data_IF_642544198785
#
_entry.id   IF_642544198785
#
_cell.length_a   1.000
_cell.length_b   1.000
_cell.length_c   1.000
_cell.angle_alpha   90.00
_cell.angle_beta   90.00
_cell.angle_gamma   90.00
#
_symmetry.space_group_name_H-M   'P 1'
#
loop_
_entity.id
_entity.type
_entity.pdbx_description
1 polymer ?
#
# COMPACT_ATOMS: atom_id res chain seq x y z
N UNK A 1 0.71 10.72 -26.90
CA UNK A 1 2.05 10.51 -26.47
C UNK A 1 2.88 11.04 -25.45
N UNK A 2 3.36 11.69 -24.18
CA UNK A 2 4.48 12.88 -23.79
C UNK A 2 5.76 11.89 -24.12
N UNK A 3 6.34 12.79 -24.16
CA UNK A 3 7.97 12.34 -23.85
C UNK A 3 8.48 11.11 -22.89
N UNK A 4 7.61 11.53 -21.83
CA UNK A 4 7.78 10.92 -20.72
C UNK A 4 7.42 9.81 -20.72
N UNK A 5 6.28 9.54 -21.17
CA UNK A 5 5.33 8.41 -21.20
C UNK A 5 5.93 7.21 -22.23
N UNK A 6 6.98 7.93 -23.61
CA UNK A 6 7.71 7.09 -24.34
C UNK A 6 9.22 6.06 -24.03
N UNK A 7 9.73 7.56 -22.84
CA UNK A 7 10.71 6.66 -22.06
C UNK A 7 10.69 6.10 -20.83
N UNK A 8 8.99 6.02 -19.96
CA UNK A 8 8.77 4.77 -19.44
C UNK A 8 8.32 3.62 -20.01
N UNK A 9 8.04 4.11 -21.19
CA UNK A 9 7.52 2.47 -22.07
C UNK A 9 9.45 1.88 -22.44
N UNK A 10 10.14 2.63 -22.73
CA UNK A 10 11.43 2.28 -23.52
C UNK A 10 12.03 1.24 -22.09
N UNK A 11 11.65 2.30 -20.73
CA UNK A 11 12.20 1.29 -19.56
C UNK A 11 11.64 0.06 -19.40
N UNK A 12 10.08 0.13 -19.56
CA UNK A 12 9.60 -1.02 -18.90
C UNK A 12 9.92 -2.36 -20.29
N UNK A 13 9.67 -1.72 -21.50
CA UNK A 13 9.97 -3.02 -22.60
C UNK A 13 11.63 -3.30 -22.87
N UNK A 14 12.67 -2.55 -21.88
CA UNK A 14 13.76 -3.30 -21.69
C UNK A 14 14.30 -3.98 -20.86
N UNK A 15 13.31 -4.19 -19.62
CA UNK A 15 13.14 -4.82 -18.61
C UNK A 15 12.53 -6.03 -18.20
N UNK A 16 13.68 -6.98 -17.63
CA UNK A 16 12.98 -8.51 -17.26
C UNK A 16 12.33 -8.66 -16.35
N UNK A 17 13.07 -7.73 -15.16
CA UNK A 17 12.90 -7.54 -13.39
C UNK A 17 12.57 -6.38 -13.15
N UNK A 18 11.68 -6.17 -13.19
CA UNK A 18 10.53 -5.14 -12.80
C UNK A 18 9.27 -5.39 -11.57
N UNK A 19 10.45 -4.54 -10.64
CA UNK A 19 9.61 -4.18 -9.11
C UNK A 19 9.02 -3.01 -8.79
N UNK A 20 7.36 -2.96 -8.54
CA UNK A 20 6.71 -2.09 -7.99
C UNK A 20 6.56 -1.37 -6.73
N UNK A 21 7.10 -0.51 -6.38
CA UNK A 21 7.01 -0.04 -4.78
C UNK A 21 5.99 1.07 -4.54
N UNK A 22 4.71 0.81 -4.01
CA UNK A 22 3.76 1.59 -4.15
C UNK A 22 3.03 2.49 -2.40
N UNK A 23 2.57 3.24 -2.72
CA UNK A 23 1.48 3.84 -1.34
C UNK A 23 0.61 4.23 -1.54
N UNK A 24 -0.44 5.17 -1.02
CA UNK A 24 -1.82 5.27 -0.16
C UNK A 24 -1.87 5.74 -1.89
N UNK A 25 -1.25 6.76 -2.55
CA UNK A 25 -1.62 7.39 -3.63
C UNK A 25 -1.71 6.73 -4.85
N UNK A 26 -1.42 5.03 -4.83
CA UNK A 26 -2.28 4.73 -6.39
C UNK A 26 -3.36 3.96 -5.57
N UNK A 27 -4.38 4.43 -4.79
CA UNK A 27 -5.39 3.91 -4.62
C UNK A 27 -6.45 5.18 -5.19
N UNK A 28 -5.73 6.52 -4.58
CA UNK A 28 -6.85 7.57 -4.80
C UNK A 28 -7.91 7.44 -6.16
N UNK A 29 -7.07 7.44 -7.52
CA UNK A 29 -7.88 6.69 -8.83
C UNK A 29 -9.42 5.72 -8.28
N UNK A 30 -8.96 4.54 -7.45
CA UNK A 30 -9.79 3.75 -6.70
C UNK A 30 -10.91 4.62 -5.90
N UNK A 31 -10.87 6.10 -5.63
CA UNK A 31 -11.59 6.71 -4.55
C UNK A 31 -11.38 6.41 -2.96
N UNK A 32 -10.06 6.00 -2.99
CA UNK A 32 -9.56 5.88 -1.80
C UNK A 32 -8.67 7.21 -1.53
N UNK A 33 -8.77 8.39 -0.11
CA UNK A 33 -8.01 9.02 -0.24
C UNK A 33 -6.52 8.98 0.54
N UNK A 34 -5.43 8.84 0.15
CA UNK A 34 -4.58 8.99 0.52
C UNK A 34 -4.00 10.07 2.07
N UNK A 35 -3.18 9.69 2.25
CA UNK A 35 -2.69 10.27 3.96
C UNK A 35 -2.91 12.13 4.01
N UNK A 36 -2.02 12.46 3.23
CA UNK A 36 -1.24 13.63 3.38
C UNK A 36 -1.87 14.58 1.89
N UNK A 37 -2.39 14.25 1.28
CA UNK A 37 -2.89 15.20 0.12
C UNK A 37 -3.95 16.31 0.93
N UNK A 38 -4.11 17.20 0.09
CA UNK A 38 -5.10 18.23 0.65
C UNK A 38 -6.51 17.57 1.19
N UNK A 39 -7.02 16.79 0.45
CA UNK A 39 -8.61 15.66 1.08
C UNK A 39 -8.00 14.85 1.77
N UNK A 40 -6.67 14.45 2.07
CA UNK A 40 -5.84 13.09 2.56
C UNK A 40 -6.40 13.37 3.81
N UNK A 41 -6.37 11.84 4.49
CA UNK A 41 -7.09 11.79 6.00
C UNK A 41 -6.09 12.66 7.30
N UNK A 42 -4.86 12.74 6.89
CA UNK A 42 -4.41 13.52 7.75
C UNK A 42 -5.40 15.24 7.57
N UNK A 43 -6.01 15.61 6.85
CA UNK A 43 -6.58 17.26 7.05
C UNK A 43 -8.28 16.49 7.07
N UNK A 44 -8.84 15.68 7.54
CA UNK A 44 -9.93 15.61 7.95
C UNK A 44 -10.21 15.63 9.23
N UNK A 45 -11.15 16.03 9.83
CA UNK A 45 -11.60 16.17 11.05
C UNK A 45 -12.24 15.06 11.66
N UNK A 46 -11.48 14.59 13.01
CA UNK A 46 -11.63 13.83 14.01
C UNK A 46 -10.75 13.80 15.13
N UNK A 47 -11.40 13.62 15.92
CA UNK A 47 -10.80 14.01 17.50
C UNK A 47 -9.73 13.76 18.21
N UNK A 48 -8.80 12.75 17.35
CA UNK A 48 -7.60 12.72 17.34
C UNK A 48 -6.88 12.54 16.14
N UNK A 49 -5.69 13.12 15.96
CA UNK A 49 -5.08 12.71 15.22
C UNK A 49 -4.74 11.42 14.62
N UNK A 50 -4.63 11.02 13.20
CA UNK A 50 -4.80 9.08 12.21
C UNK A 50 -3.36 8.48 12.82
N UNK A 51 -2.28 9.31 13.54
CA UNK A 51 -1.26 8.53 14.18
C UNK A 51 -1.18 8.20 15.32
N UNK A 52 -1.94 8.84 16.20
CA UNK A 52 -2.71 8.77 17.20
C UNK A 52 -3.63 7.33 17.55
N UNK A 53 -4.71 7.39 16.84
CA UNK A 53 -5.41 6.67 16.79
C UNK A 53 -5.47 5.40 15.97
N UNK A 54 -4.42 5.14 14.74
CA UNK A 54 -3.85 4.14 14.56
C UNK A 54 -2.68 3.44 15.39
N UNK A 55 -2.22 3.87 16.68
CA UNK A 55 -1.14 3.57 17.52
C UNK A 55 -1.42 2.21 18.11
N UNK A 56 -1.00 1.69 18.56
CA UNK A 56 -0.98 0.47 19.04
C UNK A 56 -1.65 0.92 20.64
N UNK A 57 -0.66 1.43 21.35
CA UNK A 57 -1.24 2.02 22.70
C UNK A 57 -2.52 2.50 22.78
N UNK A 58 -3.02 3.44 21.61
CA UNK A 58 -4.19 3.64 21.25
C UNK A 58 -5.51 2.78 21.26
N UNK A 59 -5.14 1.68 20.33
CA UNK A 59 -6.04 0.32 19.94
C UNK A 59 -6.50 -0.10 21.41
N UNK A 60 -5.27 -0.50 22.39
CA UNK A 60 -5.35 -1.07 23.53
C UNK A 60 -6.05 -0.83 24.61
N UNK A 61 -5.85 1.07 24.66
CA UNK A 61 -6.69 1.72 25.69
C UNK A 61 -7.66 2.24 25.88
N UNK A 62 -8.14 2.27 23.80
CA UNK A 62 -9.59 2.69 23.54
C UNK A 62 -10.12 2.05 22.45
N UNK A 63 -10.15 0.71 22.43
CA UNK A 63 -10.82 0.11 21.76
C UNK A 63 -11.69 0.76 20.39
N UNK A 64 -12.76 1.08 21.32
CA UNK A 64 -14.43 1.46 21.04
C UNK A 64 -13.96 2.56 19.78
N UNK A 65 -13.29 3.37 20.16
CA UNK A 65 -12.88 4.99 19.23
C UNK A 65 -12.41 4.16 18.06
N UNK A 66 -11.14 3.61 18.37
CA UNK A 66 -10.24 3.02 17.49
C UNK A 66 -11.35 2.40 16.37
N UNK A 67 -12.00 1.27 16.69
CA UNK A 67 -13.23 1.09 15.73
C UNK A 67 -14.01 1.49 15.11
N UNK A 68 -14.24 2.40 15.59
CA UNK A 68 -15.29 3.50 15.31
C UNK A 68 -14.44 4.21 13.79
N UNK A 69 -13.54 4.43 14.38
CA UNK A 69 -12.23 5.28 13.38
C UNK A 69 -12.15 4.16 12.13
N UNK A 70 -11.88 3.08 12.23
CA UNK A 70 -11.41 2.40 11.46
C UNK A 70 -12.50 1.81 10.31
N UNK A 71 -13.58 1.67 10.94
CA UNK A 71 -14.63 1.49 9.97
C UNK A 71 -14.67 2.37 9.22
N UNK A 72 -14.73 3.75 9.68
CA UNK A 72 -15.28 4.92 8.76
C UNK A 72 -13.89 5.72 7.87
N UNK A 73 -12.61 5.51 8.28
CA UNK A 73 -11.59 6.16 7.78
C UNK A 73 -10.80 4.97 6.79
N UNK A 74 -10.69 3.41 7.55
CA UNK A 74 -10.12 2.50 7.02
C UNK A 74 -10.21 1.44 5.83
N UNK A 75 -11.58 1.19 5.68
CA UNK A 75 -12.32 0.20 5.23
C UNK A 75 -12.69 1.07 3.90
N UNK A 76 -12.54 0.42 2.61
CA UNK A 76 -13.39 1.14 1.52
C UNK A 76 -13.79 -0.57 0.69
N UNK A 77 -14.89 -0.91 1.20
CA UNK A 77 -15.54 -2.27 0.38
C UNK A 77 -15.92 -2.20 -0.45
N UNK A 78 -16.10 -0.69 -1.30
CA UNK A 78 -16.82 -0.97 -2.16
C UNK A 78 -15.83 -0.05 -3.60
N UNK A 79 -14.60 0.07 -3.01
CA UNK A 79 -13.29 0.11 -4.02
C UNK A 79 -12.88 -0.88 -5.32
N UNK A 80 -12.70 -0.09 -6.24
CA UNK A 80 -12.51 -1.04 -7.55
C UNK A 80 -10.86 -0.82 -7.84
N UNK A 81 -10.25 -2.00 -8.07
CA UNK A 81 -8.87 -1.51 -8.88
C UNK A 81 -8.73 -0.72 -10.45
N UNK A 82 -8.16 0.63 -10.21
CA UNK A 82 -7.86 1.49 -10.91
C UNK A 82 -7.35 0.71 -12.19
N UNK A 83 -7.08 1.67 -13.51
CA UNK A 83 -5.70 1.01 -14.10
C UNK A 83 -4.59 1.11 -13.81
N UNK A 84 -3.89 1.86 -12.86
CA UNK A 84 -2.65 1.30 -12.39
C UNK A 84 -2.32 -0.34 -11.44
N UNK A 85 -3.80 -0.68 -10.75
CA UNK A 85 -3.75 -2.08 -10.23
C UNK A 85 -3.53 -2.68 -11.34
N UNK A 86 -4.53 -2.95 -12.54
CA UNK A 86 -4.71 -3.54 -13.62
C UNK A 86 -3.46 -3.79 -14.44
N UNK A 87 -2.77 -2.60 -15.20
CA UNK A 87 -1.78 -2.52 -15.30
C UNK A 87 -0.38 -3.48 -14.67
N UNK A 88 -0.25 -3.27 -13.78
CA UNK A 88 0.95 -4.12 -12.98
C UNK A 88 0.30 -5.20 -12.78
N UNK A 89 -0.89 -5.97 -13.14
CA UNK A 89 -1.51 -7.23 -13.08
C UNK A 89 -0.95 -7.37 -14.17
N UNK A 90 -0.94 -7.47 -15.45
CA UNK A 90 -0.85 -7.28 -16.96
C UNK A 90 0.43 -7.19 -16.94
N UNK A 91 1.70 -6.96 -16.43
CA UNK A 91 2.69 -6.60 -16.35
C UNK A 91 3.60 -8.22 -15.55
N UNK A 92 2.71 -8.37 -14.44
CA UNK A 92 3.24 -9.82 -13.73
C UNK A 92 2.35 -10.80 -14.76
N UNK A 93 1.56 -10.91 -15.35
CA UNK A 93 1.09 -11.75 -15.99
C UNK A 93 2.12 -12.05 -17.39
N UNK A 94 2.35 -11.18 -17.88
CA UNK A 94 3.64 -11.37 -19.20
C UNK A 94 4.93 -11.70 -18.63
N UNK A 95 5.02 -11.79 -16.94
CA UNK A 95 6.51 -12.49 -16.53
C UNK A 95 7.51 -11.21 -16.25
N UNK A 96 7.00 -9.67 -16.54
CA UNK A 96 8.28 -8.50 -16.32
C UNK A 96 7.92 -7.93 -15.03
N UNK A 97 6.85 -7.63 -14.97
CA UNK A 97 6.98 -7.49 -13.16
C UNK A 97 6.93 -8.34 -12.24
N UNK A 98 8.05 -8.39 -10.84
CA UNK A 98 8.12 -9.42 -10.17
C UNK A 98 7.86 -9.51 -9.18
N UNK A 99 7.65 -8.46 -8.48
CA UNK A 99 6.29 -8.09 -7.33
C UNK A 99 6.24 -6.76 -7.25
N UNK A 100 4.78 -6.71 -6.60
CA UNK A 100 4.50 -5.51 -6.26
C UNK A 100 4.73 -5.39 -4.83
N UNK A 101 5.26 -4.77 -4.30
CA UNK A 101 5.81 -3.97 -2.41
C UNK A 101 5.05 -2.67 -2.36
N UNK A 102 3.70 -3.47 -1.47
CA UNK A 102 2.82 -1.94 -1.27
C UNK A 102 3.02 -1.65 0.48
N UNK A 103 2.56 -0.89 0.89
CA UNK A 103 1.91 0.41 1.65
C UNK A 103 0.57 0.13 2.11
N UNK A 104 0.21 0.04 0.84
CA UNK A 104 -1.66 -0.21 1.10
C UNK A 104 -2.22 -1.37 1.84
N UNK A 105 -3.13 -1.19 2.48
CA UNK A 105 -3.56 -2.52 3.16
C UNK A 105 -5.00 -3.02 2.46
N UNK A 106 -5.44 -2.28 1.23
CA UNK A 106 -6.76 -2.12 0.26
C UNK A 106 -7.02 -3.62 -0.38
N UNK A 107 -6.42 -4.28 -0.66
CA UNK A 107 -6.39 -5.36 -1.79
C UNK A 107 -6.45 -5.30 -3.00
N UNK A 108 -6.20 -4.19 -3.42
CA UNK A 108 -6.99 -3.51 -5.20
C UNK A 108 -5.79 -4.35 -5.77
N UNK A 109 -4.66 -4.29 -5.86
CA UNK A 109 -3.40 -5.16 -6.30
C UNK A 109 -3.81 -6.46 -6.47
N UNK A 110 -4.23 -7.20 -5.51
CA UNK A 110 -4.81 -8.62 -5.50
C UNK A 110 -6.07 -8.86 -6.17
N UNK A 111 -7.02 -7.67 -5.77
CA UNK A 111 -8.44 -7.95 -6.54
C UNK A 111 -8.22 -7.47 -8.31
N UNK A 112 -6.90 -6.88 -8.67
CA UNK A 112 -6.37 -6.13 -10.26
C UNK A 112 -5.94 -7.80 -10.38
N UNK A 113 -5.58 -9.07 -9.73
CA UNK A 113 -4.89 -9.99 -10.54
C UNK A 113 -3.57 -10.12 -10.01
N UNK A 114 -2.85 -8.97 -9.68
CA UNK A 114 -1.56 -9.34 -9.12
C UNK A 114 -1.34 -10.55 -7.87
N UNK A 115 -0.27 -11.69 -8.05
CA UNK A 115 -0.24 -12.60 -7.50
C UNK A 115 0.71 -12.58 -6.61
N UNK A 116 1.90 -11.84 -6.46
CA UNK A 116 3.26 -11.16 -5.72
C UNK A 116 3.15 -10.19 -5.55
N UNK A 117 2.04 -9.87 -4.35
CA UNK A 117 1.77 -8.39 -3.50
C UNK A 117 2.07 -8.57 -2.20
N UNK A 118 3.32 -8.00 -1.95
CA UNK A 118 4.02 -7.98 -0.28
C UNK A 118 3.76 -6.73 0.83
N UNK A 119 2.68 -6.67 1.12
CA UNK A 119 2.06 -5.93 2.02
C UNK A 119 2.49 -5.97 3.23
N UNK A 120 3.14 -4.71 3.25
CA UNK A 120 4.35 -4.14 4.37
C UNK A 120 3.59 -3.72 5.70
N UNK A 121 2.35 -3.25 5.59
CA UNK A 121 1.00 -2.76 6.46
C UNK A 121 -0.05 -3.99 6.81
N UNK A 122 0.26 -4.84 6.18
CA UNK A 122 -0.56 -6.12 6.46
C UNK A 122 -1.93 -5.45 5.41
N UNK A 123 -3.18 -5.98 5.79
CA UNK A 123 -4.31 -6.04 5.20
C UNK A 123 -5.74 -6.03 5.93
N UNK A 124 -6.47 -5.00 5.59
CA UNK A 124 -8.41 -5.47 5.80
C UNK A 124 -8.76 -6.26 5.59
N UNK A 125 -8.32 -7.18 4.98
CA UNK A 125 -8.74 -8.52 4.78
C UNK A 125 -9.14 -9.53 5.32
N UNK A 126 -7.90 -9.17 6.68
CA UNK A 126 -7.34 -10.60 6.96
C UNK A 126 -7.46 -10.02 8.19
N UNK A 127 -7.89 -10.27 9.85
CA UNK A 127 -8.54 -10.23 10.71
C UNK A 127 -8.24 -11.57 12.17
N UNK A 128 -7.75 -11.31 13.01
CA UNK A 128 -7.47 -12.58 13.87
C UNK A 128 -8.13 -12.24 15.28
N UNK A 129 -8.83 -13.21 16.24
CA UNK A 129 -9.19 -13.06 17.26
C UNK A 129 -8.02 -13.25 17.90
N UNK A 130 -7.43 -12.24 18.92
CA UNK A 130 -5.98 -12.10 19.25
C UNK A 130 -5.81 -13.20 20.74
N UNK A 131 -7.08 -13.65 21.00
CA UNK A 131 -7.21 -14.67 22.09
C UNK A 131 -6.75 -16.23 21.53
N UNK A 132 -7.44 -16.60 20.67
CA UNK A 132 -7.43 -17.82 19.60
C UNK A 132 -7.13 -18.01 18.67
N UNK A 133 -6.59 -16.78 17.92
CA UNK A 133 -5.93 -17.04 16.82
C UNK A 133 -7.03 -17.31 14.96
N UNK A 134 -8.42 -17.13 15.54
CA UNK A 134 -9.15 -17.81 14.47
C UNK A 134 -9.40 -16.53 13.85
N UNK A 135 -9.37 -16.99 12.44
CA UNK A 135 -9.66 -16.32 11.20
C UNK A 135 -10.99 -15.36 10.95
N UNK A 136 -10.99 -13.99 10.70
CA UNK A 136 -12.05 -13.25 10.15
C UNK A 136 -11.74 -12.46 9.18
N UNK A 137 -12.50 -12.85 8.24
CA UNK A 137 -12.49 -11.71 6.88
C UNK A 137 -13.17 -10.45 7.24
N UNK A 138 -12.82 -9.14 6.26
CA UNK A 138 -13.38 -8.08 6.08
C UNK A 138 -15.15 -7.83 6.18
N UNK A 139 -15.78 -8.69 5.57
CA UNK A 139 -17.13 -9.01 5.97
C UNK A 139 -17.97 -9.22 7.08
N UNK A 140 -16.91 -10.00 7.88
CA UNK A 140 -16.83 -10.00 9.72
C UNK A 140 -16.98 -9.08 10.24
N UNK A 141 -15.56 -8.49 10.23
CA UNK A 141 -16.25 -6.82 10.67
C UNK A 141 -17.03 -5.69 10.23
N UNK A 142 -16.94 -5.59 8.97
CA UNK A 142 -18.12 -4.89 8.44
C UNK A 142 -19.59 -5.39 9.13
N UNK A 143 -20.04 -6.51 9.35
CA UNK A 143 -21.04 -7.00 10.36
C UNK A 143 -21.29 -6.55 11.50
N UNK A 144 -20.21 -6.33 12.03
CA UNK A 144 -20.31 -5.67 13.87
C UNK A 144 -20.49 -4.29 13.95
N UNK A 145 -21.12 -3.88 15.44
CA UNK A 145 -20.95 -3.12 15.81
C UNK A 145 -20.38 -2.71 16.63
N UNK A 146 -19.36 -1.73 17.04
CA UNK A 146 -18.69 -1.15 18.22
C UNK A 146 -17.28 -2.58 17.78
N UNK A 147 -16.67 -2.75 19.29
CA UNK A 147 -15.29 -3.49 19.20
C UNK A 147 -15.64 -4.97 18.53
N UNK A 148 -15.05 -5.83 17.35
CA UNK A 148 -15.65 -7.15 17.19
C UNK A 148 -15.36 -8.10 17.83
N UNK A 149 -15.96 -8.76 18.22
CA UNK A 149 -15.49 -10.12 19.19
C UNK A 149 -15.82 -11.65 18.97
N UNK A 150 -14.78 -12.40 19.16
CA UNK A 150 -14.62 -13.85 18.67
C UNK A 150 -15.57 -14.84 19.43
N UNK A 151 -15.99 -15.76 19.29
CA UNK A 151 -17.33 -16.23 20.20
C UNK A 151 -15.99 -16.80 21.19
N UNK A 152 -15.14 -16.99 20.84
CA UNK A 152 -14.31 -17.08 22.93
C UNK A 152 -14.51 -15.57 23.30
N UNK A 153 -14.79 -14.54 22.95
CA UNK A 153 -14.61 -13.44 24.45
C UNK A 153 -13.89 -12.22 23.86
N UNK A 154 -12.13 -12.92 22.65
CA UNK A 154 -11.34 -12.16 22.58
C UNK A 154 -12.08 -11.53 21.63
N UNK A 155 -10.33 -10.31 21.18
CA UNK A 155 -11.08 -9.30 20.11
C UNK A 155 -10.60 -9.76 19.14
N UNK A 156 -11.02 -9.37 18.12
CA UNK A 156 -10.69 -9.83 16.58
C UNK A 156 -9.92 -8.42 16.41
N UNK A 157 -8.89 -8.49 16.20
CA UNK A 157 -7.69 -7.40 15.31
C UNK A 157 -7.63 -7.40 14.36
N UNK A 158 -7.39 -6.17 13.34
CA UNK A 158 -7.27 -6.32 12.10
C UNK A 158 -6.05 -6.65 11.71
N UNK A 159 -5.57 -7.48 10.68
CA UNK A 159 -3.76 -7.95 10.53
C UNK A 159 -3.43 -6.40 10.01
N UNK A 160 -3.72 -5.64 10.27
CA UNK A 160 -2.82 -3.96 9.57
C UNK A 160 -1.79 -3.66 10.83
N UNK A 161 -0.95 -3.70 10.44
CA UNK A 161 0.62 -2.79 11.12
C UNK A 161 -0.24 -1.69 11.46
N UNK A 162 -0.16 -1.27 12.98
CA UNK A 162 -0.28 -0.26 13.50
C UNK A 162 1.47 0.28 14.03
N UNK A 163 0.86 2.09 14.15
CA UNK A 163 2.63 2.48 14.87
C UNK A 163 2.24 2.03 16.03
N UNK A 164 3.87 1.91 16.20
CA UNK A 164 4.06 1.08 17.32
C UNK A 164 4.51 -0.36 17.34
N UNK A 165 3.69 -0.83 15.86
CA UNK A 165 3.64 -2.32 15.88
C UNK A 165 5.08 -2.35 14.42
N UNK A 166 5.75 -3.49 14.72
CA UNK A 166 6.76 -3.92 13.76
C UNK A 166 6.29 -4.59 12.49
N UNK A 167 6.87 -4.73 11.63
CA UNK A 167 6.41 -5.14 10.01
C UNK A 167 6.89 -6.71 10.14
N UNK A 168 6.03 -7.05 9.73
CA UNK A 168 6.38 -8.94 9.29
C UNK A 168 7.94 -9.08 8.56
N UNK A 169 8.79 -9.81 9.40
CA UNK A 169 9.89 -9.61 9.17
C UNK A 169 10.07 -10.48 7.40
N UNK A 170 9.45 -11.86 7.60
CA UNK A 170 9.40 -12.47 6.38
C UNK A 170 9.22 -11.54 5.15
N UNK A 171 7.88 -10.65 5.20
CA UNK A 171 7.87 -9.91 3.85
C UNK A 171 8.87 -8.72 3.74
N UNK A 172 9.42 -8.39 4.93
CA UNK A 172 10.53 -7.55 4.73
C UNK A 172 11.96 -8.17 3.73
N UNK A 173 12.15 -9.37 4.35
CA UNK A 173 13.50 -10.65 3.72
C UNK A 173 12.91 -10.60 2.04
N UNK A 174 11.79 -10.95 1.58
CA UNK A 174 11.40 -10.64 0.31
C UNK A 174 11.19 -9.53 -0.26
N UNK A 175 10.71 -8.46 0.58
CA UNK A 175 10.89 -7.30 -0.12
C UNK A 175 12.24 -7.30 -1.10
N UNK A 176 13.54 -6.95 0.44
CA UNK A 176 14.47 -7.07 -0.15
C UNK A 176 15.33 -7.77 -0.97
N UNK A 177 14.90 -8.83 -1.18
CA UNK A 177 14.94 -9.78 -2.16
C UNK A 177 14.77 -9.32 -3.43
N UNK A 178 13.60 -9.06 -3.64
CA UNK A 178 12.80 -8.79 -5.08
C UNK A 178 13.90 -7.23 -5.19
N UNK A 179 13.64 -5.96 -4.45
CA UNK A 179 14.43 -5.05 -5.02
C UNK A 179 16.11 -5.24 -4.94
N UNK A 180 16.60 -6.06 -4.75
CA UNK A 180 18.06 -6.19 -4.61
C UNK A 180 18.43 -6.78 -5.94
N UNK A 181 17.60 -7.68 -6.41
CA UNK A 181 17.21 -8.68 -7.88
C UNK A 181 16.54 -7.68 -8.78
N UNK A 182 16.03 -6.64 -8.58
CA UNK A 182 15.22 -5.29 -9.88
C UNK A 182 16.20 -5.06 -10.68
N UNK A 183 16.51 -4.49 -12.15
CA UNK A 183 16.59 -3.85 -13.02
C UNK A 183 16.04 -2.55 -12.90
N UNK A 184 14.80 -2.54 -13.03
CA UNK A 184 13.97 -1.18 -13.07
C UNK A 184 12.89 -1.69 -11.66
N UNK A 185 13.17 -0.66 -10.98
CA UNK A 185 12.33 -0.34 -9.82
C UNK A 185 11.32 1.49 -10.00
N UNK A 186 10.15 0.73 -10.07
CA UNK A 186 8.90 2.25 -10.06
C UNK A 186 8.44 2.24 -8.90
N UNK A 187 8.66 3.72 -8.52
CA UNK A 187 8.36 3.86 -6.92
C UNK A 187 6.74 4.72 -7.51
N UNK A 188 5.62 4.76 -6.79
CA UNK A 188 4.80 5.43 -7.34
C UNK A 188 3.43 5.86 -6.39
N UNK A 189 2.78 6.89 -6.31
CA UNK A 189 1.59 7.35 -5.36
C UNK A 189 2.66 7.12 -3.83
N UNK A 190 3.54 7.59 -3.55
CA UNK A 190 3.80 7.55 -2.28
C UNK A 190 5.10 8.67 -1.75
N UNK A 191 4.73 9.49 -0.62
CA UNK A 191 5.77 9.77 -0.09
C UNK A 191 7.13 9.89 0.24
N UNK A 192 7.74 8.74 0.76
CA UNK A 192 8.42 7.96 1.29
C UNK A 192 8.57 8.42 2.87
N UNK A 193 7.77 9.04 3.11
CA UNK A 193 8.34 9.44 5.11
C UNK A 193 7.34 8.31 6.20
N UNK A 194 7.15 7.28 5.72
CA UNK A 194 6.51 5.90 6.79
C UNK A 194 8.15 5.03 6.89
N UNK A 195 8.60 5.05 8.19
CA UNK A 195 9.75 4.15 8.07
C UNK A 195 8.69 2.72 8.85
N UNK A 196 9.63 1.79 9.05
CA UNK A 196 10.95 1.21 7.97
C UNK A 196 10.84 1.05 6.76
N UNK A 197 9.31 1.10 6.06
CA UNK A 197 9.11 0.78 4.64
C UNK A 197 9.91 1.72 3.83
N UNK A 198 10.04 2.91 3.67
CA UNK A 198 10.43 3.70 3.11
C UNK A 198 12.23 3.28 2.88
N UNK A 199 12.20 2.86 3.91
CA UNK A 199 13.85 3.04 3.82
C UNK A 199 14.84 1.19 3.06
N UNK A 200 13.57 0.84 2.75
CA UNK A 200 13.46 -0.81 1.90
C UNK A 200 13.83 0.02 0.41
N UNK A 201 13.86 0.96 0.04
CA UNK A 201 14.07 1.17 -1.55
C UNK A 201 15.91 1.53 -1.57
N UNK A 202 16.37 1.42 -0.41
CA UNK A 202 18.30 1.39 -0.50
C UNK A 202 18.47 0.48 -1.25
N UNK A 203 17.77 -0.43 -0.80
CA UNK A 203 18.27 -2.08 -0.64
C UNK A 203 18.30 -2.49 -2.76
N UNK A 204 17.67 -1.41 -3.37
CA UNK A 204 17.85 -1.52 -4.69
C UNK A 204 19.11 -0.86 -5.37
N UNK A 205 19.49 -2.07 -6.16
CA UNK A 205 20.59 -1.65 -6.74
C UNK A 205 20.91 -1.82 -8.57
N UNK A 206 19.68 -1.57 -9.30
CA UNK A 206 19.53 -2.07 -10.66
C UNK A 206 19.96 -0.58 -11.18
N UNK A 207 19.63 -0.91 -12.42
CA UNK A 207 20.20 0.65 -13.37
C UNK A 207 19.10 1.38 -13.71
N UNK A 208 18.15 0.81 -13.45
CA UNK A 208 16.81 2.21 -13.55
C UNK A 208 15.63 2.40 -13.01
N UNK A 209 15.59 3.85 -12.18
CA UNK A 209 14.73 4.09 -11.00
C UNK A 209 13.98 5.02 -11.40
N UNK A 210 12.44 4.95 -11.89
CA UNK A 210 11.08 5.67 -11.92
C UNK A 210 10.32 5.97 -10.80
N UNK A 211 10.08 7.61 -10.52
CA UNK A 211 9.24 7.96 -9.85
C UNK A 211 7.87 9.16 -11.19
N UNK A 212 6.88 7.58 -9.81
CA UNK A 212 5.42 7.89 -10.83
C UNK A 212 4.43 9.23 -9.60
N UNK A 213 5.05 10.30 -9.34
CA UNK A 213 4.02 10.76 -7.86
C UNK A 213 4.05 12.20 -7.95
N UNK A 214 2.60 13.07 -8.07
CA UNK A 214 2.02 13.49 -8.27
C UNK A 214 3.26 15.54 -6.99
N UNK A 215 3.61 14.71 -5.76
CA UNK A 215 3.90 15.61 -5.31
C UNK A 215 5.62 15.22 -5.08
N UNK A 216 6.58 16.16 -4.50
CA UNK A 216 7.77 15.49 -4.18
C UNK A 216 8.04 14.20 -2.95
N UNK A 217 8.78 13.88 -3.17
CA UNK A 217 8.99 12.88 -2.02
C UNK A 217 10.00 12.99 -1.04
N UNK A 218 10.01 12.89 -0.19
CA UNK A 218 11.09 12.93 1.21
C UNK A 218 12.54 12.80 0.78
N UNK A 219 12.92 11.37 0.23
CA UNK A 219 13.93 11.29 -0.26
C UNK A 219 14.40 11.78 -1.24
N UNK A 220 15.91 12.50 -1.33
CA UNK A 220 16.66 13.09 -2.37
C UNK A 220 16.81 11.37 -3.70
N UNK A 221 16.13 10.94 -4.42
CA UNK A 221 16.28 10.54 -5.47
C UNK A 221 16.92 10.60 -6.58
N UNK A 222 17.94 10.13 -6.91
CA UNK A 222 18.40 10.07 -8.15
C UNK A 222 17.61 8.68 -9.53
N UNK A 223 16.76 9.76 -9.42
CA UNK A 223 15.71 9.09 -10.33
C UNK A 223 15.87 9.35 -12.23
N UNK A 224 16.32 8.46 -13.18
CA UNK A 224 16.59 8.61 -14.32
C UNK A 224 14.95 8.62 -14.94
N UNK A 225 13.62 8.63 -14.21
CA UNK A 225 12.27 9.71 -14.53
C UNK A 225 11.31 9.87 -14.05
N UNK A 226 11.26 11.05 -13.84
CA UNK A 226 9.72 11.64 -12.77
C UNK A 226 8.61 11.93 -13.94
N UNK A 227 7.41 11.53 -13.09
CA UNK A 227 6.34 11.55 -13.64
C UNK A 227 5.17 12.16 -12.79
N UNK A 228 4.67 13.44 -12.98
CA UNK A 228 3.85 13.53 -12.17
C UNK A 228 2.43 13.98 -12.00
N UNK A 229 2.36 13.53 -13.19
CA UNK A 229 0.72 13.22 -13.73
C UNK A 229 -0.13 11.77 -13.07
N UNK A 230 -1.00 11.49 -12.50
CA UNK A 230 -1.70 10.61 -11.85
C UNK A 230 -1.42 9.06 -12.70
N UNK A 231 -0.99 8.30 -11.60
CA UNK A 231 -0.41 7.16 -12.17
C UNK A 231 -1.54 6.25 -12.55
N UNK A 232 -2.60 5.90 -12.25
CA UNK A 232 -3.33 4.96 -13.60
C UNK A 232 -3.76 5.73 -15.03
N UNK A 233 -3.73 7.24 -15.13
CA UNK A 233 -3.71 7.68 -16.45
C UNK A 233 -2.19 7.45 -17.18
N UNK A 234 -1.10 7.37 -16.20
CA UNK A 234 0.11 7.15 -16.47
C UNK A 234 0.31 5.93 -17.04
N UNK A 235 0.48 4.79 -16.20
CA UNK A 235 0.78 3.86 -16.85
C UNK A 235 -0.60 2.53 -17.72
N UNK A 236 -1.71 3.22 -17.62
CA UNK A 236 -2.89 3.11 -18.52
C UNK A 236 -2.16 3.32 -20.38
N UNK A 237 -1.17 4.00 -20.29
CA UNK A 237 -0.58 4.75 -21.55
C UNK A 237 0.91 3.85 -22.67
N UNK A 238 1.21 2.94 -20.87
CA UNK A 238 2.11 1.79 -21.52
C UNK A 238 2.44 0.45 -21.94
#
# INVERSE_FOLDING_TARGET
MTDEIKRLKELVDSSDNIVFFGGAGVSTESGIPDFRSTDGLYHQEWKYPPEVILSHTFYESNPEEFFRFYRAKMLAPDARPNAAHKKLAEWEAEGRLKAVITQNIDGLHQAAGSRKVLELHGSVHRNHCERCGKFYGLDDILRTEGVPRCSCGGIIKPDVVLYEEGLDQGTLEEAVRCLAAADLLIIGGTSLNVYPAAGLIRYFGGRHLVLINKSPVAQDLAADLVITDPIGETLSQV
#
